data_IF_426306905032
#
_entry.id   IF_426306905032
#
_cell.length_a   1.000
_cell.length_b   1.000
_cell.length_c   1.000
_cell.angle_alpha   90.00
_cell.angle_beta   90.00
_cell.angle_gamma   90.00
#
_symmetry.space_group_name_H-M   'P 1'
#
loop_
_entity.id
_entity.type
_entity.pdbx_description
1 polymer ?
#
# COMPACT_ATOMS: atom_id res chain seq x y z
N UNK A 1 19.80 1.61 -12.95
CA UNK A 1 19.01 1.35 -11.72
C UNK A 1 19.00 2.61 -10.91
N UNK A 2 17.77 2.88 -10.14
CA UNK A 2 16.91 3.81 -9.67
C UNK A 2 17.89 4.17 -8.27
N UNK A 3 18.38 4.74 -7.73
CA UNK A 3 18.96 5.08 -6.72
C UNK A 3 18.50 5.44 -5.50
N UNK A 4 18.74 5.18 -4.40
CA UNK A 4 17.92 5.57 -3.14
C UNK A 4 17.04 6.56 -3.22
N UNK A 5 17.71 8.04 -3.19
CA UNK A 5 17.74 9.52 -3.61
C UNK A 5 16.39 9.03 -4.74
N UNK A 6 16.15 8.64 -5.68
CA UNK A 6 15.49 8.54 -6.61
C UNK A 6 13.82 7.89 -6.41
N UNK A 7 13.96 6.92 -6.04
CA UNK A 7 13.22 5.91 -4.66
C UNK A 7 12.90 6.85 -3.56
N UNK A 8 13.14 7.41 -3.07
CA UNK A 8 12.95 8.28 -2.00
C UNK A 8 12.24 9.56 -2.57
N UNK A 9 12.73 9.84 -3.19
CA UNK A 9 12.03 11.40 -4.22
C UNK A 9 10.12 10.52 -5.08
N UNK A 10 10.51 9.72 -5.03
CA UNK A 10 9.57 8.99 -5.76
C UNK A 10 8.51 8.54 -4.93
N UNK A 11 9.22 7.89 -3.86
CA UNK A 11 8.35 7.88 -2.47
C UNK A 11 7.31 8.99 -1.78
N UNK A 12 8.32 10.29 -1.82
CA UNK A 12 7.21 11.41 -1.01
C UNK A 12 6.91 12.09 -2.03
N UNK A 13 7.32 12.49 -3.56
CA UNK A 13 6.28 12.50 -4.61
C UNK A 13 4.73 11.69 -4.27
N UNK A 14 4.91 10.73 -4.15
CA UNK A 14 3.51 9.88 -4.06
C UNK A 14 2.92 9.92 -2.56
N UNK A 15 3.52 10.06 -1.66
CA UNK A 15 2.84 10.43 0.01
C UNK A 15 2.66 11.85 0.17
N UNK A 16 2.88 13.10 -0.66
CA UNK A 16 2.25 14.01 -0.51
C UNK A 16 1.45 14.51 -1.45
N UNK A 17 1.16 13.65 -2.34
CA UNK A 17 0.06 14.11 -3.44
C UNK A 17 -0.36 12.82 -3.20
N UNK A 18 -1.58 13.64 -1.90
CA UNK A 18 -3.00 13.27 -1.88
C UNK A 18 -3.80 14.41 -3.12
N UNK A 19 -3.82 14.11 -4.03
CA UNK A 19 -3.78 15.52 -5.00
C UNK A 19 -5.42 15.76 -5.01
N UNK A 20 -6.31 14.70 -4.22
CA UNK A 20 -7.66 15.31 -3.93
C UNK A 20 -8.02 15.12 -2.07
N UNK A 21 -6.84 15.10 -1.36
CA UNK A 21 -6.85 15.55 -0.09
C UNK A 21 -7.74 14.06 0.81
N UNK A 22 -8.11 13.16 0.25
CA UNK A 22 -9.29 11.93 0.55
C UNK A 22 -8.61 10.80 1.28
N UNK A 23 -7.30 10.93 1.54
CA UNK A 23 -6.93 9.98 1.90
C UNK A 23 -6.95 10.06 4.04
N UNK A 24 -8.08 9.08 4.36
CA UNK A 24 -8.45 8.61 5.67
C UNK A 24 -7.28 7.71 6.31
N UNK A 25 -7.18 8.31 7.88
CA UNK A 25 -5.78 7.77 8.80
C UNK A 25 -6.79 6.51 9.35
N UNK A 26 -5.94 4.73 8.97
CA UNK A 26 -6.74 3.92 9.62
C UNK A 26 -5.94 3.49 10.90
N UNK A 27 -6.54 4.02 11.81
CA UNK A 27 -6.71 3.68 12.94
C UNK A 27 -6.70 2.47 13.91
N UNK A 28 -5.68 1.50 13.50
CA UNK A 28 -5.84 -0.18 13.66
C UNK A 28 -4.12 -0.61 14.31
N UNK A 29 -4.73 -1.40 15.66
CA UNK A 29 -2.91 -2.45 15.82
C UNK A 29 -3.21 -3.41 14.67
N UNK A 30 -2.17 -3.90 14.09
CA UNK A 30 -2.02 -5.51 13.50
C UNK A 30 -0.93 -6.39 14.15
N UNK A 31 -0.97 -7.72 13.84
CA UNK A 31 -0.15 -8.60 14.56
C UNK A 31 0.93 -8.16 13.58
N UNK A 32 1.98 -8.54 14.44
CA UNK A 32 3.97 -7.87 13.91
C UNK A 32 4.25 -8.43 12.50
N UNK A 33 3.96 -9.98 12.24
CA UNK A 33 4.00 -10.52 11.18
C UNK A 33 3.46 -9.85 10.12
N UNK A 34 1.99 -9.22 10.16
CA UNK A 34 1.22 -8.85 9.16
C UNK A 34 1.92 -7.67 8.53
N UNK A 35 2.37 -6.92 9.61
CA UNK A 35 3.53 -5.82 9.12
C UNK A 35 4.17 -5.98 8.60
N UNK A 36 5.07 -6.97 8.80
CA UNK A 36 6.30 -7.87 8.13
C UNK A 36 6.04 -8.07 6.73
N UNK A 37 4.90 -8.94 6.49
CA UNK A 37 4.24 -9.57 5.47
C UNK A 37 4.28 -8.21 4.40
N UNK A 38 3.06 -7.23 4.75
CA UNK A 38 2.78 -6.01 4.19
C UNK A 38 4.18 -5.30 4.00
N UNK A 39 4.93 -4.97 4.39
CA UNK A 39 6.51 -4.58 4.18
C UNK A 39 7.39 -5.46 3.00
N UNK A 40 6.91 -6.50 3.47
CA UNK A 40 7.88 -7.03 2.44
C UNK A 40 7.49 -7.40 0.80
N UNK A 41 5.99 -7.44 0.87
CA UNK A 41 5.48 -7.29 -0.18
C UNK A 41 5.46 -5.99 -1.02
N UNK A 42 5.19 -4.88 -0.44
CA UNK A 42 5.56 -3.63 -1.17
C UNK A 42 7.16 -3.45 -1.27
N UNK A 43 7.94 -3.80 -0.98
CA UNK A 43 9.43 -3.86 -1.01
C UNK A 43 9.22 -4.31 -2.36
N UNK A 44 8.64 -5.87 -2.59
CA UNK A 44 8.95 -6.70 -3.64
C UNK A 44 8.84 -5.92 -4.91
N UNK A 45 7.20 -4.83 -4.82
CA UNK A 45 7.04 -4.85 -6.30
C UNK A 45 7.51 -2.90 -5.92
N UNK A 46 8.45 -2.81 -5.57
CA UNK A 46 8.35 -1.14 -5.11
C UNK A 46 7.46 0.05 -5.27
N UNK A 47 6.70 -0.15 -4.35
CA UNK A 47 5.39 0.76 -3.95
C UNK A 47 5.09 0.86 -2.18
N UNK A 48 4.00 1.39 -1.69
CA UNK A 48 4.56 1.95 -0.29
C UNK A 48 3.79 0.88 0.35
N UNK A 49 3.50 0.99 1.75
CA UNK A 49 2.77 -0.15 2.27
C UNK A 49 1.29 0.00 2.01
N UNK A 50 1.21 1.88 2.03
CA UNK A 50 0.08 2.15 1.75
C UNK A 50 -1.02 1.76 0.45
N UNK A 51 -0.10 1.67 -0.41
CA UNK A 51 -0.66 1.38 -1.86
C UNK A 51 -0.05 -0.28 -1.91
N UNK A 52 0.39 -0.45 -1.56
CA UNK A 52 0.15 -2.51 -1.05
C UNK A 52 -1.16 -2.48 -0.52
N UNK A 53 -1.36 -1.78 0.34
CA UNK A 53 -2.65 -2.31 1.57
C UNK A 53 -3.86 -2.00 0.83
N UNK A 54 -3.86 -0.82 -0.30
CA UNK A 54 -4.95 -0.49 -0.50
C UNK A 54 -5.43 -1.40 -2.08
N UNK A 55 -4.46 -2.51 -2.81
CA UNK A 55 -4.35 -2.93 -3.61
C UNK A 55 -4.67 -4.50 -3.44
N UNK A 56 -4.46 -4.97 -1.62
CA UNK A 56 -5.08 -6.34 -1.57
C UNK A 56 -6.35 -6.04 -0.84
N UNK A 57 -6.42 -5.07 -0.07
CA UNK A 57 -8.31 -4.99 -0.04
C UNK A 57 -8.92 -5.03 -1.49
N UNK A 58 -8.93 -3.97 -2.21
CA UNK A 58 -9.78 -4.03 -3.54
C UNK A 58 -9.75 -5.45 -4.17
N UNK A 59 -8.41 -6.79 -4.25
CA UNK A 59 -8.29 -7.87 -4.81
C UNK A 59 -9.05 -8.73 -3.93
N UNK A 60 -9.38 -8.52 -2.75
CA UNK A 60 -9.61 -9.21 -1.78
C UNK A 60 -11.53 -9.16 -2.22
N UNK A 61 -12.16 -7.58 -1.98
CA UNK A 61 -13.03 -7.06 -2.52
C UNK A 61 -13.64 -7.59 -4.21
N UNK A 62 -13.06 -7.90 -5.05
CA UNK A 62 -13.52 -8.45 -6.28
C UNK A 62 -13.39 -10.29 -5.81
N UNK A 63 -12.31 -10.31 -5.08
CA UNK A 63 -12.72 -12.10 -4.63
C UNK A 63 -14.08 -12.66 -4.32
N UNK A 64 -14.42 -11.21 -3.21
CA UNK A 64 -15.72 -12.22 -2.70
C UNK A 64 -16.64 -11.89 -3.03
N UNK A 65 -16.92 -10.76 -3.86
CA UNK A 65 -17.67 -10.38 -5.13
C UNK A 65 -18.14 -11.56 -5.92
N UNK A 66 -17.54 -12.23 -6.44
CA UNK A 66 -17.78 -13.72 -7.31
C UNK A 66 -17.91 -14.95 -6.33
N UNK A 67 -17.96 -14.90 -5.21
CA UNK A 67 -18.52 -15.80 -4.01
C UNK A 67 -19.88 -15.87 -4.05
N UNK A 68 -20.52 -14.37 -3.95
CA UNK A 68 -21.57 -14.06 -3.92
C UNK A 68 -22.66 -13.72 -4.63
N UNK A 69 -22.45 -13.73 -5.87
CA UNK A 69 -23.48 -13.62 -7.10
C UNK A 69 -23.37 -14.98 -7.58
#
# INVERSE_FOLDING_TARGET
MATNAERQRAYRQRHLQDVDGSGERLNMVVSVQAKAQLGRLARHHGISQRAMLERLLAAAERSTEYVTA
#
